data_IF_344178665829
#
_entry.id   IF_344178665829
#
_cell.length_a   1.000
_cell.length_b   1.000
_cell.length_c   1.000
_cell.angle_alpha   90.00
_cell.angle_beta   90.00
_cell.angle_gamma   90.00
#
_symmetry.space_group_name_H-M   'P 1'
#
loop_
_entity.id
_entity.type
_entity.pdbx_description
1 polymer ?
#
# COMPACT_ATOMS: atom_id res chain seq x y z
N UNK A 1 30.00 -1.08 30.65
CA UNK A 1 29.41 -1.62 29.49
C UNK A 1 28.07 -1.26 29.07
N UNK A 2 28.06 -0.31 27.53
CA UNK A 2 27.10 0.93 27.40
C UNK A 2 25.99 -0.20 26.36
N UNK A 3 24.72 -1.09 27.45
CA UNK A 3 23.77 -1.35 26.78
C UNK A 3 22.77 -0.40 25.49
N UNK A 4 22.78 -0.24 24.52
CA UNK A 4 22.31 0.33 23.33
C UNK A 4 21.54 -0.43 22.29
N UNK A 5 20.59 -0.07 23.03
CA UNK A 5 19.29 -0.33 21.20
C UNK A 5 19.10 -1.24 20.21
N UNK A 6 17.83 -1.96 20.26
CA UNK A 6 17.48 -1.65 19.27
C UNK A 6 15.66 -1.42 19.69
N UNK A 7 15.28 -0.23 19.43
CA UNK A 7 13.95 0.05 19.19
C UNK A 7 13.83 -0.16 17.63
N UNK A 8 12.87 -1.17 17.19
CA UNK A 8 12.31 -1.36 16.11
C UNK A 8 10.87 -1.50 16.19
N UNK A 9 10.42 -0.48 16.58
CA UNK A 9 9.36 0.39 16.27
C UNK A 9 9.54 0.30 14.22
N UNK A 10 8.83 -0.53 13.97
CA UNK A 10 9.22 -1.06 12.35
C UNK A 10 8.92 -0.06 11.17
N UNK A 11 9.75 0.71 11.26
CA UNK A 11 9.85 1.75 9.88
C UNK A 11 9.25 1.19 8.75
N UNK A 12 8.70 2.19 8.30
CA UNK A 12 8.12 1.89 6.92
C UNK A 12 9.41 1.69 6.18
N UNK A 13 9.65 0.66 5.23
CA UNK A 13 10.86 0.65 4.63
C UNK A 13 10.22 0.41 3.37
N UNK A 14 10.33 1.16 2.32
CA UNK A 14 10.24 1.12 1.09
C UNK A 14 10.20 2.25 0.53
N UNK A 15 10.49 2.58 -0.89
CA UNK A 15 10.17 3.76 -1.78
C UNK A 15 8.90 4.05 -1.98
N UNK A 16 8.02 5.02 -2.00
CA UNK A 16 7.25 5.22 -2.36
C UNK A 16 7.24 6.18 -3.39
N UNK A 17 6.62 5.77 -4.87
CA UNK A 17 6.66 7.09 -5.94
C UNK A 17 5.08 8.27 -5.86
N UNK A 18 5.21 9.24 -5.96
CA UNK A 18 4.20 9.79 -6.43
C UNK A 18 3.36 9.77 -7.78
N UNK A 19 2.28 9.30 -7.97
CA UNK A 19 2.10 9.58 -9.54
C UNK A 19 0.81 10.79 -9.17
N UNK A 20 0.82 11.61 -10.20
CA UNK A 20 -0.12 12.64 -10.49
C UNK A 20 -1.11 12.09 -11.52
N UNK A 21 -1.46 11.03 -11.65
CA UNK A 21 -3.04 11.27 -12.10
C UNK A 21 -4.18 11.71 -11.93
N UNK A 22 -4.34 12.24 -12.50
CA UNK A 22 -6.12 12.87 -12.01
C UNK A 22 -7.35 11.77 -11.96
N UNK A 23 -7.62 11.61 -11.16
CA UNK A 23 -9.08 10.92 -11.62
C UNK A 23 -10.35 11.81 -11.78
N UNK A 24 -10.06 11.64 -13.60
CA UNK A 24 -11.62 12.32 -14.33
C UNK A 24 -12.74 11.94 -14.44
N UNK A 25 -13.19 11.46 -12.44
CA UNK A 25 -14.61 11.45 -12.25
C UNK A 25 -15.21 11.81 -11.19
N UNK A 26 -14.71 12.91 -10.28
CA UNK A 26 -15.45 13.31 -9.27
C UNK A 26 -14.62 15.10 -9.49
N UNK A 27 -15.11 16.13 -9.99
CA UNK A 27 -15.25 17.42 -9.86
C UNK A 27 -14.66 17.33 -8.86
N UNK A 28 -13.78 18.41 -8.27
CA UNK A 28 -13.17 19.06 -6.96
C UNK A 28 -12.58 18.29 -5.81
N UNK A 29 -11.91 16.68 -5.88
CA UNK A 29 -11.64 15.94 -5.23
C UNK A 29 -10.05 15.76 -5.88
N UNK A 30 -9.26 16.59 -5.99
CA UNK A 30 -7.67 16.76 -5.64
C UNK A 30 -7.22 15.81 -4.85
N UNK A 31 -7.07 14.32 -5.26
CA UNK A 31 -6.69 13.35 -5.07
C UNK A 31 -5.04 13.04 -5.66
N UNK A 32 -4.05 12.73 -5.11
CA UNK A 32 -3.28 11.84 -5.73
C UNK A 32 -3.05 10.27 -5.19
N UNK A 33 -2.59 9.77 -6.63
CA UNK A 33 -2.30 7.99 -6.48
C UNK A 33 -0.55 8.32 -6.12
N UNK A 34 -0.79 7.60 -5.16
CA UNK A 34 0.35 7.30 -4.29
C UNK A 34 0.73 5.63 -4.57
N UNK A 35 1.90 5.08 -5.07
CA UNK A 35 2.38 3.94 -5.54
C UNK A 35 3.60 3.86 -4.30
N UNK A 36 3.20 2.85 -3.15
CA UNK A 36 4.38 2.15 -2.59
C UNK A 36 4.75 0.79 -2.73
N UNK A 37 6.17 0.27 -2.64
CA UNK A 37 6.31 -0.69 -2.53
C UNK A 37 6.34 -1.46 -1.22
N UNK A 38 6.37 -2.71 -1.05
CA UNK A 38 6.05 -3.10 0.64
C UNK A 38 7.06 -4.60 0.29
N UNK A 39 7.87 -5.01 1.05
CA UNK A 39 8.72 -5.86 1.03
C UNK A 39 8.02 -7.09 2.22
N UNK A 40 7.31 -7.98 1.67
CA UNK A 40 6.27 -8.54 2.78
C UNK A 40 7.87 -9.42 4.33
N UNK A 41 6.88 -9.54 4.89
CA UNK A 41 8.00 -9.86 6.23
C UNK A 41 6.98 -11.16 6.90
N UNK A 42 8.09 -11.76 8.15
CA UNK A 42 7.95 -12.75 8.56
C UNK A 42 6.23 -12.63 9.21
N UNK A 43 5.20 -13.35 9.29
CA UNK A 43 3.80 -13.17 9.85
C UNK A 43 2.73 -12.24 9.05
N UNK A 44 3.24 -11.57 8.24
CA UNK A 44 2.18 -10.66 7.42
C UNK A 44 1.46 -11.46 6.31
N UNK A 45 0.33 -11.67 6.52
CA UNK A 45 -0.95 -12.02 5.70
C UNK A 45 -1.07 -11.27 4.43
N UNK A 46 -1.46 -11.22 3.02
CA UNK A 46 -2.11 -10.01 2.22
C UNK A 46 -3.05 -9.34 2.87
N UNK A 47 -3.58 -10.31 3.49
CA UNK A 47 -5.01 -9.28 3.88
C UNK A 47 -4.79 -8.64 5.05
N UNK A 48 -3.96 -8.72 6.05
CA UNK A 48 -3.38 -8.17 7.14
C UNK A 48 -2.45 -6.88 6.63
N UNK A 49 -1.83 -6.54 5.38
CA UNK A 49 -1.10 -5.73 4.34
C UNK A 49 -2.34 -4.78 3.95
N UNK A 50 -3.50 -5.62 3.57
CA UNK A 50 -4.90 -4.86 3.10
C UNK A 50 -5.27 -3.89 3.75
N UNK A 51 -5.82 -4.39 4.86
CA UNK A 51 -6.20 -3.67 5.99
C UNK A 51 -5.29 -2.08 6.29
N UNK A 52 -4.34 -2.71 6.44
CA UNK A 52 -2.93 -1.59 6.91
C UNK A 52 -2.62 -0.53 6.00
N UNK A 53 -3.06 -0.98 4.59
CA UNK A 53 -2.75 -0.02 3.25
C UNK A 53 -3.71 0.63 2.76
N UNK A 54 -5.24 0.08 2.86
CA UNK A 54 -6.29 0.92 3.16
C UNK A 54 -6.71 2.17 3.44
N UNK A 55 -6.20 1.59 4.90
CA UNK A 55 -6.34 3.03 5.63
C UNK A 55 -5.28 4.36 5.51
N UNK A 56 -4.64 4.58 4.43
CA UNK A 56 -3.77 4.98 4.08
C UNK A 56 -4.64 6.23 2.79
N UNK A 57 -5.63 5.10 2.47
CA UNK A 57 -6.50 5.78 1.23
C UNK A 57 -7.55 7.04 1.66
N UNK A 58 -7.08 8.12 1.38
CA UNK A 58 -7.49 9.28 2.12
C UNK A 58 -8.60 10.01 1.14
N UNK A 59 -8.08 9.93 -0.25
CA UNK A 59 -8.50 10.89 -0.81
C UNK A 59 -9.89 9.90 -1.88
N UNK A 60 -10.22 8.66 -1.89
CA UNK A 60 -11.55 8.20 -1.97
C UNK A 60 -12.13 7.48 -1.23
N UNK A 61 -13.34 6.62 -1.36
CA UNK A 61 -13.48 5.93 -0.61
C UNK A 61 -13.43 4.30 -1.24
N UNK A 62 -12.69 3.78 -0.97
CA UNK A 62 -12.34 2.51 -1.47
C UNK A 62 -12.59 1.26 -0.19
N UNK A 63 -13.76 -0.06 -0.45
CA UNK A 63 -13.66 -0.91 0.05
C UNK A 63 -12.60 -2.05 0.55
N UNK A 64 -12.43 -2.78 1.63
CA UNK A 64 -11.44 -3.38 1.31
C UNK A 64 -10.99 -4.31 0.64
N UNK A 65 -12.40 -4.96 0.32
CA UNK A 65 -12.22 -6.17 -1.16
C UNK A 65 -11.88 -5.50 -2.46
N UNK A 66 -12.44 -4.41 -2.66
CA UNK A 66 -11.95 -3.32 -4.12
C UNK A 66 -9.99 -2.91 -3.71
N UNK A 67 -9.76 -2.83 -2.64
CA UNK A 67 -8.37 -2.62 -1.91
C UNK A 67 -7.17 -4.08 -2.08
N UNK A 68 -7.88 -5.11 -2.19
CA UNK A 68 -7.50 -6.30 -2.12
C UNK A 68 -7.04 -6.96 -3.66
N UNK A 69 -8.29 -6.43 -4.31
CA UNK A 69 -8.17 -6.81 -6.11
C UNK A 69 -7.27 -5.79 -6.54
N UNK A 70 -7.39 -4.41 -6.22
CA UNK A 70 -6.45 -3.87 -6.39
C UNK A 70 -4.93 -4.20 -6.24
N UNK A 71 -4.52 -4.80 -4.81
CA UNK A 71 -3.32 -5.15 -4.89
C UNK A 71 -2.95 -6.56 -6.06
N UNK A 72 -4.01 -7.72 -6.25
CA UNK A 72 -3.86 -8.66 -6.96
C UNK A 72 -3.67 -7.94 -8.69
N UNK A 73 -4.58 -7.18 -9.34
CA UNK A 73 -4.45 -6.67 -9.98
C UNK A 73 -2.54 -5.59 -10.57
N UNK A 74 -2.14 -5.10 -9.40
CA UNK A 74 -0.96 -4.64 -9.19
C UNK A 74 0.31 -5.70 -9.36
N UNK A 75 0.06 -6.92 -8.58
CA UNK A 75 1.02 -7.71 -8.87
C UNK A 75 0.51 -9.14 -9.63
N UNK A 76 0.01 -9.12 -10.68
CA UNK A 76 -0.31 -10.26 -11.07
C UNK A 76 0.50 -11.72 -11.23
N UNK A 77 1.41 -11.83 -10.30
CA UNK A 77 1.88 -12.93 -9.91
C UNK A 77 1.27 -13.98 -8.88
N UNK A 78 0.45 -12.45 -8.03
CA UNK A 78 0.02 -13.24 -6.92
C UNK A 78 -1.17 -14.84 -7.61
N UNK A 79 -1.68 -14.24 -8.94
CA UNK A 79 -2.66 -15.16 -9.33
C UNK A 79 -2.30 -16.52 -9.65
N UNK A 80 -0.93 -17.13 -9.95
CA UNK A 80 -0.59 -17.62 -9.93
C UNK A 80 0.00 -18.48 -8.73
N UNK A 81 0.21 -17.82 -7.25
CA UNK A 81 0.50 -18.62 -6.35
C UNK A 81 -0.77 -17.91 -5.74
N UNK A 82 -2.04 -17.97 -6.37
CA UNK A 82 -3.38 -18.22 -5.27
C UNK A 82 -3.35 -17.13 -4.29
N UNK A 83 -2.91 -16.02 -4.04
CA UNK A 83 -2.68 -15.29 -3.35
C UNK A 83 -1.46 -15.10 -2.00
N UNK A 84 -1.25 -15.85 -1.80
CA UNK A 84 0.19 -16.74 -1.50
C UNK A 84 1.33 -15.56 -1.29
N UNK A 85 1.67 -15.47 -0.56
CA UNK A 85 3.27 -14.37 -0.15
C UNK A 85 3.86 -14.92 0.48
N UNK A 86 5.14 -14.74 0.79
CA UNK A 86 6.22 -15.36 1.39
C UNK A 86 7.21 -13.89 1.68
N UNK A 87 8.06 -13.97 2.75
CA UNK A 87 8.98 -13.77 3.42
C UNK A 87 9.58 -12.76 2.19
N UNK A 88 10.42 -11.58 2.06
CA UNK A 88 10.85 -10.75 0.76
C UNK A 88 9.98 -10.51 -0.68
N UNK A 89 9.40 -11.34 -0.49
CA UNK A 89 8.47 -10.93 -1.57
C UNK A 89 7.76 -9.65 -1.73
N UNK A 90 8.35 -8.60 -2.84
CA UNK A 90 7.91 -7.36 -3.28
C UNK A 90 6.43 -6.92 -3.22
N UNK A 91 5.39 -6.07 -2.90
CA UNK A 91 3.89 -5.37 -3.16
C UNK A 91 3.72 -4.58 -3.77
N UNK A 92 3.33 -4.69 -5.02
CA UNK A 92 3.43 -2.78 -5.47
C UNK A 92 1.68 -2.85 -4.99
N UNK A 93 1.59 -1.66 -3.73
CA UNK A 93 0.37 -1.07 -3.25
C UNK A 93 0.07 0.40 -4.14
N UNK A 94 -1.09 0.59 -4.00
CA UNK A 94 -1.86 1.78 -4.44
C UNK A 94 -2.83 2.35 -3.52
N UNK A 95 -2.56 3.72 -3.21
CA UNK A 95 -3.85 4.47 -2.54
C UNK A 95 -3.56 5.75 -2.64
N UNK A 96 -4.87 6.11 -3.01
CA UNK A 96 -5.37 7.27 -3.03
C UNK A 96 -5.18 8.74 -2.28
N UNK A 97 -4.56 9.77 -1.78
CA UNK A 97 -4.23 10.56 -0.87
C UNK A 97 -5.22 11.99 -1.41
N UNK A 98 -5.65 12.66 0.08
CA UNK A 98 -5.95 13.89 -0.35
C UNK A 98 -5.22 14.92 -0.80
N UNK A 99 -5.00 15.51 -1.99
CA UNK A 99 -3.62 16.56 -2.20
C UNK A 99 -4.21 17.79 -1.51
N UNK A 100 -3.39 18.83 -1.29
CA UNK A 100 -4.10 19.94 -0.87
C UNK A 100 -4.54 21.13 -2.24
N UNK A 101 -5.77 21.29 -1.55
CA UNK A 101 -6.64 22.03 -2.44
C UNK A 101 -6.02 23.51 -2.14
N UNK A 102 -5.58 24.07 -3.18
CA UNK A 102 -5.06 25.54 -3.28
C UNK A 102 -6.11 26.50 -2.63
#
# INVERSE_FOLDING_TARGET
>A
MRNWKAAVAGGIVAGAAILCAGMATQEDTHAVLVEEVYVVRPGDTLWGIAERYVAKNTGTRRYILEYKSGIEENNPWLLERHGMIYPGDKLTLTYWVKGEGK
#
